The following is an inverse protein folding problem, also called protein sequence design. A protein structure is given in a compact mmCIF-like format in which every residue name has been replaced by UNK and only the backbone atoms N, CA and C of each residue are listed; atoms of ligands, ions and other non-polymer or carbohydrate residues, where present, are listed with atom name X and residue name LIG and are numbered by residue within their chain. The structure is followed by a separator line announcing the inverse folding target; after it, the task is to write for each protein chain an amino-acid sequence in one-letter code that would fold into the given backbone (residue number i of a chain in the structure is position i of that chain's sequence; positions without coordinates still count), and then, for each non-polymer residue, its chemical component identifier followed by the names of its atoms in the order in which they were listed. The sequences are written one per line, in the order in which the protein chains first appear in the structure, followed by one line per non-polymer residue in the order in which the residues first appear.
data_IF_525025413312
#
_entry.id   IF_525025413312
#
_cell.length_a   1.000
_cell.length_b   1.000
_cell.length_c   1.000
_cell.angle_alpha   90.00
_cell.angle_beta   90.00
_cell.angle_gamma   90.00
#
_symmetry.space_group_name_H-M   'P 1'
#
loop_
_entity.id
_entity.type
_entity.pdbx_description
1 polymer ?
#
# COMPACT_ATOMS: atom_id res chain seq x y z
N UNK A 1 3.51 -22.38 33.71
CA UNK A 1 2.39 -21.68 33.35
C UNK A 1 2.30 -20.00 33.20
N UNK A 2 3.00 -19.58 34.11
CA UNK A 2 3.37 -17.64 34.13
C UNK A 2 4.18 -17.63 32.90
N UNK A 3 5.43 -18.32 32.72
CA UNK A 3 6.73 -18.17 32.20
C UNK A 3 6.12 -18.23 30.66
N UNK A 4 5.42 -19.43 30.42
CA UNK A 4 5.36 -19.53 28.84
C UNK A 4 4.58 -18.41 28.36
N UNK A 5 2.83 -17.58 29.26
CA UNK A 5 2.58 -16.52 28.62
C UNK A 5 3.51 -15.42 28.41
N UNK A 6 4.31 -15.53 29.08
CA UNK A 6 5.23 -14.04 29.23
C UNK A 6 6.23 -14.34 27.84
N UNK A 7 6.73 -15.34 27.77
CA UNK A 7 7.77 -15.56 26.60
C UNK A 7 6.65 -15.58 24.89
N UNK A 8 5.47 -15.82 24.76
CA UNK A 8 5.08 -15.77 23.62
C UNK A 8 3.97 -14.47 23.55
N UNK A 9 3.88 -13.56 24.69
CA UNK A 9 3.83 -12.35 24.52
C UNK A 9 5.39 -11.29 23.89
N UNK A 10 6.53 -11.76 24.20
CA UNK A 10 7.73 -11.21 23.87
C UNK A 10 7.91 -11.19 22.27
N UNK A 11 7.05 -12.79 22.44
CA UNK A 11 7.57 -13.24 20.56
C UNK A 11 6.71 -11.98 19.83
N UNK A 12 5.08 -12.17 19.85
CA UNK A 12 4.03 -11.26 19.39
C UNK A 12 4.68 -10.07 19.51
N UNK A 13 5.31 -9.21 20.14
CA UNK A 13 5.85 -7.43 20.45
C UNK A 13 7.27 -7.57 19.34
N UNK A 14 7.97 -8.57 19.48
CA UNK A 14 9.08 -8.29 18.36
C UNK A 14 8.19 -8.45 17.13
N UNK A 15 7.18 -9.85 16.76
CA UNK A 15 6.34 -9.61 15.41
C UNK A 15 6.02 -8.88 15.26
N UNK A 16 5.36 -7.83 15.69
CA UNK A 16 4.28 -6.57 15.32
C UNK A 16 5.43 -5.80 15.48
N UNK A 17 6.34 -5.11 16.35
CA UNK A 17 7.63 -4.18 15.77
C UNK A 17 8.11 -4.34 14.65
N UNK A 18 8.60 -5.68 14.34
CA UNK A 18 8.84 -5.94 12.88
C UNK A 18 8.04 -5.55 11.47
N UNK A 19 6.87 -5.77 11.97
CA UNK A 19 5.99 -5.37 10.71
C UNK A 19 5.30 -4.22 10.67
N UNK A 20 5.79 -3.46 12.22
CA UNK A 20 4.32 -1.88 12.54
C UNK A 20 5.72 -1.26 11.41
N UNK A 21 7.15 -0.90 11.34
CA UNK A 21 7.85 -0.54 10.83
C UNK A 21 7.65 0.09 9.07
N UNK A 22 7.75 -1.04 8.36
CA UNK A 22 7.69 -1.22 7.02
C UNK A 22 6.10 -0.17 6.52
N UNK A 23 4.95 -1.12 7.85
CA UNK A 23 3.58 -0.49 7.53
C UNK A 23 3.57 0.80 7.70
N UNK A 24 4.05 1.33 8.71
CA UNK A 24 4.14 2.55 8.92
C UNK A 24 5.08 3.96 7.96
N UNK A 25 5.85 3.27 7.22
CA UNK A 25 6.56 3.74 5.76
C UNK A 25 6.05 4.13 4.85
N UNK A 26 5.22 2.55 4.80
CA UNK A 26 4.06 2.29 3.14
C UNK A 26 2.89 3.39 3.56
N UNK A 27 2.39 4.08 5.22
CA UNK A 27 0.79 5.12 5.14
C UNK A 27 1.33 6.23 5.05
N UNK A 28 2.88 6.57 5.37
CA UNK A 28 3.47 8.04 5.48
C UNK A 28 4.46 8.35 4.24
N UNK A 29 4.08 7.54 3.11
CA UNK A 29 4.52 7.87 1.86
C UNK A 29 3.85 8.67 0.96
N UNK A 30 4.32 10.21 0.54
CA UNK A 30 3.64 11.17 -0.09
C UNK A 30 3.21 10.61 -1.23
N UNK A 31 1.81 10.71 -1.86
CA UNK A 31 0.81 10.24 -3.17
C UNK A 31 1.25 11.39 -3.94
N UNK A 32 2.42 11.42 -4.48
CA UNK A 32 3.28 11.93 -5.63
C UNK A 32 2.06 12.22 -7.31
N UNK A 33 1.83 13.52 -7.37
CA UNK A 33 0.90 13.61 -8.36
C UNK A 33 1.15 12.72 -10.06
N UNK A 34 2.89 13.10 -9.67
CA UNK A 34 3.23 12.03 -11.64
C UNK A 34 3.33 10.37 -11.48
N UNK A 35 2.79 9.97 -10.60
CA UNK A 35 3.49 8.89 -10.14
C UNK A 35 2.39 7.83 -9.62
N UNK A 36 2.43 6.26 -10.48
CA UNK A 36 1.46 5.17 -10.62
C UNK A 36 0.30 5.08 -9.25
N UNK A 37 -0.62 5.46 -8.93
CA UNK A 37 -0.88 4.98 -7.84
C UNK A 37 -1.29 3.45 -7.64
N UNK A 38 -0.64 2.60 -6.17
CA UNK A 38 -1.31 1.24 -5.75
C UNK A 38 -2.34 1.73 -5.57
N UNK A 39 -3.37 0.66 -5.38
CA UNK A 39 -4.84 0.85 -4.94
C UNK A 39 -4.91 -1.19 -4.61
N UNK A 40 -5.02 -0.90 -3.07
CA UNK A 40 -5.49 -2.03 -2.63
C UNK A 40 -6.69 -2.17 -2.28
N UNK A 41 -7.80 -2.80 -2.74
CA UNK A 41 -8.93 -3.60 -2.15
C UNK A 41 -9.17 -4.92 -2.90
N UNK A 42 -10.78 -4.95 -2.61
CA UNK A 42 -11.56 -6.75 -3.06
C UNK A 42 -11.31 -6.59 -3.96
N UNK A 43 -12.30 -5.82 -4.46
CA UNK A 43 -12.09 -5.66 -6.23
C UNK A 43 -11.54 -4.18 -6.95
N UNK A 44 -10.29 -4.06 -6.81
CA UNK A 44 -9.40 -2.62 -7.24
C UNK A 44 -9.68 -2.10 -8.96
N UNK A 45 -10.02 -3.14 -9.72
CA UNK A 45 -10.21 -2.42 -10.88
C UNK A 45 -11.81 -2.31 -11.15
N UNK A 46 -12.99 -3.01 -10.50
CA UNK A 46 -14.49 -2.15 -10.52
C UNK A 46 -14.05 -0.70 -9.49
N UNK A 47 -13.03 -0.69 -8.44
CA UNK A 47 -13.53 0.73 -7.89
C UNK A 47 -12.41 1.75 -8.58
N UNK A 48 -11.37 1.33 -8.91
CA UNK A 48 -10.76 2.16 -10.04
C UNK A 48 -11.49 2.70 -11.18
N UNK A 49 -12.06 1.80 -11.83
CA UNK A 49 -13.76 2.22 -13.30
C UNK A 49 -14.57 3.32 -12.36
N UNK A 50 -15.29 2.81 -11.00
CA UNK A 50 -16.00 3.65 -10.44
C UNK A 50 -15.46 4.75 -10.22
N UNK A 51 -14.38 5.14 -9.60
CA UNK A 51 -14.26 6.20 -9.67
C UNK A 51 -13.21 7.10 -10.41
N UNK A 52 -13.75 6.58 -11.95
CA UNK A 52 -13.51 7.30 -12.76
C UNK A 52 -11.79 7.40 -13.32
N UNK A 53 -11.07 6.91 -12.38
CA UNK A 53 -9.81 6.13 -12.69
C UNK A 53 -9.27 5.54 -13.96
N UNK A 54 -8.15 5.43 -14.57
CA UNK A 54 -7.44 4.32 -15.66
C UNK A 54 -6.99 3.87 -14.87
N UNK A 55 -6.61 2.44 -14.69
CA UNK A 55 -6.02 0.80 -14.50
C UNK A 55 -4.65 1.30 -15.72
N UNK A 56 -3.47 1.35 -14.87
CA UNK A 56 -1.73 1.59 -15.93
C UNK A 56 -1.59 0.08 -15.62
N UNK A 57 -0.66 -0.33 -16.23
CA UNK A 57 0.09 -1.86 -16.50
C UNK A 57 -0.65 -3.13 -16.68
N UNK A 58 0.06 -4.38 -16.89
CA UNK A 58 -0.05 -5.64 -17.46
C UNK A 58 -0.39 -6.44 -16.30
N UNK A 59 0.35 -5.90 -14.85
CA UNK A 59 0.35 -6.12 -13.92
C UNK A 59 -1.40 -6.02 -12.75
N UNK A 60 -1.87 -7.38 -12.86
CA UNK A 60 -3.31 -7.30 -11.52
C UNK A 60 -3.01 -8.22 -10.95
N UNK A 61 -2.89 -7.95 -9.64
CA UNK A 61 -2.67 -8.81 -8.75
C UNK A 61 -4.39 -8.63 -7.98
N UNK A 62 -4.59 -9.72 -7.10
CA UNK A 62 -6.24 -10.18 -7.13
C UNK A 62 -6.79 -9.09 -6.44
N UNK A 63 -5.79 -8.60 -5.37
CA UNK A 63 -6.26 -7.51 -4.25
C UNK A 63 -5.59 -6.09 -4.93
N UNK A 64 -4.41 -5.82 -5.38
CA UNK A 64 -3.73 -4.76 -6.34
C UNK A 64 -4.01 -4.67 -7.55
N UNK A 65 -3.89 -3.35 -7.78
CA UNK A 65 -3.84 -2.80 -9.34
C UNK A 65 -3.23 -0.88 -9.02
N UNK A 66 -2.04 -0.77 -9.78
CA UNK A 66 -1.94 0.40 -10.58
C UNK A 66 -3.00 1.14 -11.46
N UNK A 67 -3.29 2.70 -11.17
CA UNK A 67 -4.24 3.42 -11.46
C UNK A 67 -3.29 4.57 -11.70
N UNK A 68 -3.36 5.84 -12.86
CA UNK A 68 -3.34 6.63 -13.20
C UNK A 68 -3.29 8.12 -12.09
N UNK A 69 -2.32 8.81 -11.98
CA UNK A 69 -2.51 9.39 -10.40
C UNK A 69 -3.33 10.93 -11.01
N UNK A 70 -4.37 10.77 -11.25
CA UNK A 70 -5.43 12.18 -11.26
C UNK A 70 -5.27 12.08 -9.73
N UNK A 71 -5.91 13.94 -10.24
CA UNK A 71 -5.94 14.84 -9.03
C UNK A 71 -7.27 14.37 -8.17
N UNK A 72 -6.80 14.15 -7.10
CA UNK A 72 -8.55 13.64 -6.21
C UNK A 72 -9.12 12.29 -6.77
N UNK A 73 -8.19 11.23 -7.54
CA UNK A 73 -8.55 9.99 -7.56
C UNK A 73 -8.56 9.72 -6.25
N UNK A 74 -7.29 9.34 -5.18
CA UNK A 74 -7.04 9.20 -4.13
C UNK A 74 -8.28 9.16 -2.87
N UNK A 75 -8.85 10.53 -2.71
CA UNK A 75 -9.64 10.75 -2.24
C UNK A 75 -11.07 9.80 -2.56
N UNK A 76 -11.56 9.74 -4.00
CA UNK A 76 -11.94 9.30 -4.65
C UNK A 76 -11.87 7.58 -4.03
N UNK A 77 -10.96 6.88 -4.18
CA UNK A 77 -10.88 6.00 -4.07
C UNK A 77 -11.29 5.59 -2.67
N UNK A 78 -10.38 6.08 -1.91
CA UNK A 78 -10.76 5.82 0.06
C UNK A 78 -11.86 6.30 0.36
N UNK A 79 -13.24 6.73 -0.62
CA UNK A 79 -14.44 7.01 -0.12
C UNK A 79 -15.33 6.07 -0.49
N UNK A 80 -14.64 5.55 -1.92
CA UNK A 80 -15.36 4.22 -2.51
C UNK A 80 -14.70 2.59 -1.88
N UNK A 81 -13.97 2.77 -0.40
CA UNK A 81 -14.15 1.47 -0.04
C UNK A 81 -12.46 1.20 -0.11
N UNK A 82 -11.65 1.30 -0.81
CA UNK A 82 -10.19 1.04 -0.78
C UNK A 82 -9.55 0.89 0.33
N UNK A 83 -9.21 0.08 0.65
CA UNK A 83 -8.43 0.03 1.79
C UNK A 83 -6.86 0.25 2.22
N UNK A 84 -6.83 0.60 1.03
CA UNK A 84 -5.12 1.77 1.19
C UNK A 84 -4.91 2.34 -0.75
N UNK A 85 -4.54 3.48 -0.30
CA UNK A 85 -3.76 4.14 -1.97
C UNK A 85 -3.05 5.07 -1.73
N UNK A 86 -1.98 4.46 -2.01
CA UNK A 86 -0.59 4.94 -1.70
C UNK A 86 0.63 5.31 -3.58
N UNK A 87 1.55 6.13 -3.28
CA UNK A 87 2.64 5.82 -4.59
C UNK A 87 3.32 4.54 -4.86
N UNK A 88 3.01 3.96 -6.22
CA UNK A 88 3.75 2.86 -6.61
C UNK A 88 5.21 2.73 -6.14
N UNK A 89 6.17 4.24 -5.73
CA UNK A 89 7.21 3.99 -5.67
C UNK A 89 7.64 3.33 -4.07
N UNK A 90 6.69 3.25 -3.34
CA UNK A 90 6.39 2.95 -1.65
C UNK A 90 7.00 1.45 -2.31
N UNK A 91 6.18 0.63 -3.29
CA UNK A 91 5.81 -0.71 -3.36
C UNK A 91 7.15 -1.09 -4.10
N UNK A 92 7.66 0.02 -4.77
CA UNK A 92 9.15 -0.54 -5.56
C UNK A 92 10.44 -0.56 -4.88
N UNK A 93 10.07 0.18 -3.78
CA UNK A 93 10.80 0.30 -2.39
C UNK A 93 11.42 -0.78 -1.46
N UNK A 94 10.29 -1.81 -1.77
CA UNK A 94 9.94 -3.20 -1.26
C UNK A 94 10.53 -4.33 -1.79
N UNK A 95 10.71 -4.19 -3.12
CA UNK A 95 11.10 -5.05 -4.19
C UNK A 95 12.38 -4.86 -4.27
N UNK A 96 13.01 -3.64 -4.18
CA UNK A 96 14.36 -3.27 -4.24
C UNK A 96 14.40 -2.31 -3.39
N UNK A 97 15.39 -2.32 -2.23
CA UNK A 97 15.23 -1.09 -1.05
C UNK A 97 16.58 -0.61 -0.83
N UNK A 98 16.84 -0.43 -2.44
CA UNK A 98 18.33 0.59 -2.83
C UNK A 98 17.82 1.25 -4.30
N UNK A 99 16.58 1.23 -4.72
CA UNK A 99 16.05 1.85 -5.48
C UNK A 99 15.41 3.59 -5.61
N UNK A 100 15.32 3.98 -3.93
CA UNK A 100 15.03 5.28 -3.65
C UNK A 100 15.62 6.57 -3.72
N UNK A 101 16.77 6.24 -4.28
CA UNK A 101 17.92 7.70 -4.75
C UNK A 101 18.20 7.91 -6.09
N UNK A 102 17.31 7.92 -6.99
CA UNK A 102 17.29 8.63 -8.47
C UNK A 102 17.30 10.07 -8.00
N UNK A 103 18.39 10.64 -8.12
CA UNK A 103 18.56 12.04 -8.21
C UNK A 103 17.89 12.79 -9.10
#
# INVERSE_FOLDING_TARGET
MWQSVRDWALVWALVLTGIAAPVATLARTPVTRDAPLLVIARDPGALVARAGGRVVGPARAPLAILADADPGLPDRLRALGAWHVGGAAALAALCDPGQGTSK
#
